data_IF_554499611616
#
_entry.id   IF_554499611616
#
_cell.length_a   1.000
_cell.length_b   1.000
_cell.length_c   1.000
_cell.angle_alpha   90.00
_cell.angle_beta   90.00
_cell.angle_gamma   90.00
#
_symmetry.space_group_name_H-M   'P 1'
#
loop_
_entity.id
_entity.type
_entity.pdbx_description
1 polymer ?
#
# COMPACT_ATOMS: atom_id res chain seq x y z
N UNK A 1 12.91 6.86 -35.93
CA UNK A 1 13.29 7.14 -34.78
C UNK A 1 13.46 5.83 -34.21
N UNK A 2 13.99 5.83 -33.31
CA UNK A 2 13.93 4.21 -32.05
C UNK A 2 13.31 5.51 -31.12
N UNK A 3 12.27 4.78 -30.79
CA UNK A 3 11.54 5.32 -29.28
C UNK A 3 12.32 4.50 -27.98
N UNK A 4 12.86 5.62 -27.05
CA UNK A 4 13.65 4.67 -26.84
C UNK A 4 12.82 4.03 -25.35
N UNK A 5 12.98 3.19 -25.21
CA UNK A 5 12.23 2.44 -23.93
C UNK A 5 12.38 3.24 -22.38
N UNK A 6 10.95 3.74 -21.90
CA UNK A 6 11.16 4.72 -20.82
C UNK A 6 11.70 3.41 -20.33
N UNK A 7 12.85 4.04 -19.10
CA UNK A 7 13.20 3.11 -18.45
C UNK A 7 12.30 2.99 -17.02
N UNK A 8 11.59 1.91 -16.75
CA UNK A 8 10.55 1.41 -15.80
C UNK A 8 11.43 1.78 -14.44
N UNK A 9 10.70 2.16 -13.70
CA UNK A 9 10.84 2.55 -12.13
C UNK A 9 10.77 0.66 -11.51
N UNK A 10 12.22 0.50 -10.71
CA UNK A 10 12.07 -1.26 -10.29
C UNK A 10 11.11 -0.96 -9.03
N UNK A 11 10.37 -1.91 -8.49
CA UNK A 11 9.42 -1.82 -8.05
C UNK A 11 8.96 -3.12 -7.27
N UNK A 12 9.79 -3.44 -5.99
CA UNK A 12 9.20 -4.09 -5.02
C UNK A 12 7.76 -4.65 -4.72
N UNK A 13 6.99 -5.68 -4.74
CA UNK A 13 5.93 -5.99 -4.19
C UNK A 13 5.90 -7.24 -3.74
N UNK A 14 5.55 -6.78 -2.32
CA UNK A 14 5.31 -7.75 -0.69
C UNK A 14 4.12 -8.34 -1.31
N UNK A 15 3.37 -9.75 -0.88
CA UNK A 15 2.08 -9.89 -1.34
C UNK A 15 1.77 -11.33 -0.55
N UNK A 16 0.60 -11.48 -0.73
CA UNK A 16 0.20 -12.62 -0.33
C UNK A 16 0.26 -13.08 1.46
N UNK A 17 -0.70 -13.25 2.19
CA UNK A 17 -0.51 -13.38 3.63
C UNK A 17 -1.40 -14.46 3.94
N UNK A 18 -1.48 -15.22 4.98
CA UNK A 18 -2.73 -15.68 4.98
C UNK A 18 -4.00 -15.42 4.63
N UNK A 19 -4.52 -14.08 4.84
CA UNK A 19 -6.04 -13.97 4.87
C UNK A 19 -6.15 -13.22 3.57
N UNK A 20 -4.88 -12.77 2.49
CA UNK A 20 -4.98 -12.06 1.56
C UNK A 20 -4.21 -12.80 0.32
N UNK A 21 -4.97 -13.13 -0.54
CA UNK A 21 -4.28 -14.40 -1.59
C UNK A 21 -3.07 -13.26 -2.39
N UNK A 22 -2.06 -13.48 -2.85
CA UNK A 22 -1.19 -12.52 -4.26
C UNK A 22 -1.90 -12.43 -5.26
N UNK A 23 -2.71 -13.27 -6.02
CA UNK A 23 -2.93 -13.17 -7.12
C UNK A 23 -3.99 -12.19 -7.15
N UNK A 24 -4.55 -11.46 -5.86
CA UNK A 24 -5.51 -10.20 -5.91
C UNK A 24 -4.66 -9.19 -6.35
N UNK A 25 -3.98 -8.71 -5.44
CA UNK A 25 -2.51 -7.52 -6.08
C UNK A 25 -1.94 -7.57 -7.02
N UNK A 26 -1.77 -8.68 -7.42
CA UNK A 26 -1.38 -8.64 -9.07
C UNK A 26 -2.42 -8.69 -10.01
N UNK A 27 -3.16 -9.05 -10.04
CA UNK A 27 -4.39 -8.82 -11.03
C UNK A 27 -4.38 -7.30 -11.23
N UNK A 28 -4.36 -6.49 -9.76
CA UNK A 28 -4.63 -5.51 -10.12
C UNK A 28 -3.98 -4.56 -10.51
N UNK A 29 -2.37 -4.55 -9.62
CA UNK A 29 -1.03 -4.24 -10.61
C UNK A 29 -0.88 -4.40 -11.57
N UNK A 30 -0.95 -5.45 -12.15
CA UNK A 30 -0.83 -6.17 -13.76
C UNK A 30 -2.03 -5.36 -14.78
N UNK A 31 -3.28 -4.87 -13.91
CA UNK A 31 -4.02 -3.90 -14.93
C UNK A 31 -3.61 -2.83 -15.24
N UNK A 32 -2.55 -2.04 -14.44
CA UNK A 32 -1.89 -0.55 -15.17
C UNK A 32 -0.62 -1.19 -16.29
N UNK A 33 -1.14 -1.73 -17.21
CA UNK A 33 -0.20 -2.47 -18.22
C UNK A 33 -0.40 -0.93 -19.22
N UNK A 34 1.24 -0.60 -19.32
CA UNK A 34 2.11 0.52 -19.71
C UNK A 34 2.39 1.32 -18.94
N UNK A 35 2.20 1.68 -17.93
CA UNK A 35 3.00 1.94 -17.00
C UNK A 35 4.42 1.75 -16.84
N UNK A 36 5.08 3.14 -16.27
CA UNK A 36 6.67 2.71 -16.21
C UNK A 36 7.17 2.14 -15.00
N UNK A 37 6.55 0.83 -14.58
CA UNK A 37 7.02 0.05 -13.60
C UNK A 37 7.25 -1.47 -14.17
N UNK A 38 8.07 -1.57 -13.00
CA UNK A 38 8.73 -3.31 -13.20
C UNK A 38 8.81 -3.97 -11.96
N UNK A 39 7.90 -4.68 -11.74
CA UNK A 39 7.48 -5.33 -10.05
C UNK A 39 8.06 -7.07 -10.65
N UNK A 40 8.66 -6.89 -9.31
CA UNK A 40 9.75 -7.62 -8.33
C UNK A 40 8.93 -8.08 -7.36
N UNK A 41 8.66 -9.73 -7.36
CA UNK A 41 7.47 -10.04 -6.49
C UNK A 41 7.95 -11.29 -5.34
N UNK A 42 7.30 -11.08 -3.81
CA UNK A 42 8.00 -11.50 -3.08
C UNK A 42 6.44 -12.03 -2.22
N UNK A 43 6.24 -13.44 -2.13
CA UNK A 43 5.23 -13.94 -1.72
C UNK A 43 5.26 -14.41 -0.58
N UNK A 44 6.66 -15.02 -0.33
CA UNK A 44 6.81 -16.13 0.76
C UNK A 44 7.80 -14.42 1.60
N UNK A 45 7.96 -14.33 2.48
CA UNK A 45 9.01 -13.50 2.93
C UNK A 45 10.23 -14.34 3.59
N UNK A 46 10.14 -15.45 3.50
CA UNK A 46 11.33 -15.89 3.14
C UNK A 46 12.82 -15.60 2.26
N UNK A 47 11.83 -15.04 0.66
CA UNK A 47 12.67 -14.37 -0.14
C UNK A 47 12.62 -13.08 -0.17
N UNK A 48 12.50 -12.26 0.68
CA UNK A 48 12.96 -10.99 1.02
C UNK A 48 14.33 -11.28 1.97
N UNK A 49 15.00 -9.82 1.00
CA UNK A 49 16.44 -9.66 1.64
C UNK A 49 16.64 -7.72 1.67
N UNK A 50 17.22 -7.08 2.34
CA UNK A 50 17.35 -6.14 2.28
C UNK A 50 18.45 -5.68 0.57
N UNK A 51 19.10 -6.24 0.19
CA UNK A 51 19.59 -6.29 -1.33
C UNK A 51 18.92 -6.07 -1.82
N UNK A 52 17.51 -7.22 -2.07
CA UNK A 52 16.50 -7.12 -2.98
C UNK A 52 15.89 -6.03 -3.18
N UNK A 53 15.90 -5.28 -2.10
CA UNK A 53 14.77 -4.16 -1.77
C UNK A 53 15.71 -3.13 -2.07
N UNK A 54 16.87 -2.65 -1.65
CA UNK A 54 18.03 -1.62 -1.83
C UNK A 54 17.35 -1.46 -3.43
N UNK A 55 17.71 -2.85 -4.35
CA UNK A 55 17.52 -2.43 -5.76
C UNK A 55 16.30 -1.85 -6.16
N UNK A 56 15.09 -1.76 -5.69
CA UNK A 56 14.10 -1.19 -5.96
C UNK A 56 14.13 0.22 -5.28
N UNK A 57 13.51 1.42 -6.19
CA UNK A 57 13.27 2.82 -5.49
C UNK A 57 11.51 2.82 -4.92
N UNK A 58 10.96 1.81 -5.17
CA UNK A 58 9.76 2.09 -4.69
C UNK A 58 9.18 0.21 -4.18
N UNK A 59 8.69 0.38 -3.24
CA UNK A 59 8.27 -1.11 -1.91
C UNK A 59 6.81 -0.93 -1.99
N UNK A 60 6.34 -1.43 -2.69
CA UNK A 60 4.62 -1.92 -2.46
C UNK A 60 4.37 -3.16 -1.59
N UNK A 61 3.76 -2.55 -0.36
CA UNK A 61 3.23 -4.17 0.76
C UNK A 61 1.82 -4.20 0.84
N UNK A 62 2.01 -5.16 0.05
CA UNK A 62 -0.11 -5.52 -0.09
C UNK A 62 -0.11 -7.24 1.06
N UNK A 63 0.67 -7.19 2.26
CA UNK A 63 1.34 -8.37 2.52
C UNK A 63 0.98 -7.78 4.44
N UNK A 64 0.49 -8.30 5.54
CA UNK A 64 0.37 -8.51 6.97
C UNK A 64 1.71 -9.10 7.14
N UNK A 65 1.96 -8.96 8.78
CA UNK A 65 2.66 -9.87 10.06
C UNK A 65 2.94 -11.22 9.48
N UNK A 66 2.62 -11.48 8.44
CA UNK A 66 2.95 -13.23 8.22
C UNK A 66 3.25 -13.99 7.09
N UNK A 67 4.60 -14.82 7.54
CA UNK A 67 5.57 -15.45 6.40
C UNK A 67 5.38 -15.46 4.98
N UNK A 68 3.78 -16.04 4.58
CA UNK A 68 3.33 -16.19 3.70
C UNK A 68 1.96 -16.86 3.94
N UNK A 69 1.15 -17.09 2.78
CA UNK A 69 -0.33 -17.97 2.71
C UNK A 69 -0.59 -19.26 3.71
N UNK A 70 0.97 -19.98 3.65
CA UNK A 70 0.46 -21.18 4.20
C UNK A 70 1.26 -20.90 5.73
N UNK A 71 2.06 -19.96 6.03
CA UNK A 71 2.85 -19.51 7.85
C UNK A 71 2.12 -18.24 8.41
N UNK A 72 1.68 -18.78 9.47
CA UNK A 72 1.09 -17.24 9.90
C UNK A 72 2.11 -16.43 11.15
N UNK A 73 3.36 -17.10 11.07
CA UNK A 73 4.39 -16.46 12.06
C UNK A 73 4.68 -15.07 11.53
N UNK A 74 5.14 -14.58 12.26
CA UNK A 74 5.62 -13.08 12.21
C UNK A 74 6.79 -12.88 11.78
N UNK A 75 6.95 -12.52 10.05
CA UNK A 75 8.34 -12.75 9.13
C UNK A 75 8.95 -11.28 10.12
N UNK A 76 8.35 -9.73 10.42
CA UNK A 76 8.99 -8.88 10.90
C UNK A 76 10.01 -9.06 11.64
N UNK A 77 10.87 -8.16 11.79
CA UNK A 77 11.92 -8.61 12.97
C UNK A 77 12.87 -6.79 13.08
N UNK A 78 13.23 -6.64 14.03
CA UNK A 78 13.67 -5.24 14.45
C UNK A 78 14.97 -5.13 13.34
N UNK A 79 14.98 -5.92 12.83
CA UNK A 79 16.30 -5.64 11.37
C UNK A 79 15.59 -5.20 10.42
N UNK A 80 14.31 -6.07 10.10
CA UNK A 80 13.63 -5.44 9.09
C UNK A 80 12.96 -4.57 8.82
N UNK A 81 12.28 -4.29 9.68
CA UNK A 81 11.48 -2.61 9.71
C UNK A 81 12.86 -1.47 9.85
N UNK A 82 13.60 -1.82 10.83
CA UNK A 82 14.60 -1.04 10.68
C UNK A 82 15.31 -0.64 9.13
N UNK A 83 15.00 -1.70 8.36
CA UNK A 83 15.79 -1.91 6.35
C UNK A 83 14.62 -0.75 5.96
N UNK A 84 13.31 -1.03 5.92
CA UNK A 84 12.19 -0.47 5.54
C UNK A 84 12.41 0.77 6.18
N UNK A 85 12.78 1.53 7.52
CA UNK A 85 12.78 3.10 7.62
C UNK A 85 13.77 3.52 7.18
N UNK A 86 15.04 3.21 7.01
CA UNK A 86 16.61 3.03 6.42
C UNK A 86 15.85 3.47 4.83
N UNK A 87 15.43 2.34 4.04
CA UNK A 87 15.06 2.57 2.80
C UNK A 87 14.34 3.89 2.36
N UNK A 88 12.99 3.84 3.31
CA UNK A 88 12.40 5.25 2.57
C UNK A 88 13.32 6.29 3.20
N UNK A 89 13.53 6.78 4.31
CA UNK A 89 14.75 7.97 4.77
C UNK A 89 15.65 8.49 3.69
N UNK A 90 16.50 7.11 2.72
CA UNK A 90 17.22 7.41 1.80
C UNK A 90 16.25 7.91 0.81
N UNK A 91 15.27 8.06 0.82
CA UNK A 91 14.65 8.65 -0.18
C UNK A 91 13.45 8.07 -1.09
N UNK A 92 13.65 6.87 -1.21
CA UNK A 92 12.65 5.65 -1.95
C UNK A 92 11.13 5.89 -1.48
N UNK A 93 10.37 5.04 -2.30
CA UNK A 93 8.83 5.10 -2.14
C UNK A 93 8.32 4.02 -1.07
N UNK A 94 7.42 4.08 -0.30
CA UNK A 94 6.65 2.62 0.42
C UNK A 94 5.09 3.26 -0.22
N UNK A 95 4.76 2.19 -0.69
CA UNK A 95 3.03 2.41 -0.72
C UNK A 95 2.49 0.78 -0.06
N UNK A 96 1.84 1.58 1.63
CA UNK A 96 1.49 -0.26 1.77
C UNK A 96 -0.74 0.06 1.41
N UNK A 97 -0.82 -1.39 1.23
CA UNK A 97 -2.12 -1.40 0.58
C UNK A 97 -2.60 -2.08 1.60
N UNK A 98 -4.08 -2.00 2.15
CA UNK A 98 -4.85 -2.79 2.83
C UNK A 98 -4.04 -3.93 4.00
N UNK A 99 -4.06 -5.09 3.65
CA UNK A 99 -3.22 -5.98 4.53
C UNK A 99 -1.70 -5.62 4.81
N UNK A 100 -1.41 -4.53 4.23
CA UNK A 100 0.04 -3.96 4.08
C UNK A 100 -0.16 -2.76 5.78
N UNK A 101 -0.90 -2.36 6.13
CA UNK A 101 -0.75 -1.97 7.67
C UNK A 101 -1.44 -2.76 8.42
N UNK A 102 -1.88 -4.16 8.13
CA UNK A 102 -1.94 -5.13 9.39
C UNK A 102 -1.12 -6.07 10.18
N UNK A 103 -1.18 -6.40 11.27
CA UNK A 103 -0.51 -7.38 12.14
C UNK A 103 1.05 -6.25 12.43
N UNK A 104 0.97 -5.10 12.75
CA UNK A 104 2.61 -4.29 12.88
C UNK A 104 2.16 -3.23 13.84
N UNK A 105 1.11 -3.43 14.65
CA UNK A 105 1.01 -2.89 16.10
C UNK A 105 2.33 -3.36 16.89
N UNK A 106 2.77 -4.23 17.64
CA UNK A 106 4.23 -4.02 18.18
C UNK A 106 5.02 -4.23 17.61
N UNK A 107 5.21 -3.64 16.40
CA UNK A 107 6.52 -2.98 15.57
C UNK A 107 6.40 -1.36 15.25
N UNK A 108 7.23 -0.48 16.24
CA UNK A 108 7.12 0.42 16.36
C UNK A 108 7.63 1.31 15.52
N UNK A 109 8.88 0.83 14.74
CA UNK A 109 9.51 1.59 13.94
C UNK A 109 8.20 1.50 12.45
N UNK A 110 7.88 0.48 12.26
CA UNK A 110 6.86 -0.02 10.91
C UNK A 110 5.75 0.64 11.26
N UNK A 111 5.29 0.77 12.50
CA UNK A 111 3.96 1.14 12.80
C UNK A 111 4.19 3.19 12.57
N UNK A 112 5.51 3.25 13.00
CA UNK A 112 5.91 5.12 12.96
C UNK A 112 5.87 5.60 11.61
N UNK A 113 6.45 4.50 10.26
CA UNK A 113 6.69 4.52 9.09
C UNK A 113 5.35 4.99 8.68
N UNK A 114 4.67 3.62 8.50
CA UNK A 114 3.34 3.88 8.10
C UNK A 114 2.37 5.22 8.92
N UNK A 115 2.54 5.44 9.82
CA UNK A 115 1.71 6.62 10.35
C UNK A 115 0.33 6.00 11.15
N UNK A 116 0.28 4.60 10.66
CA UNK A 116 -1.20 4.47 11.51
C UNK A 116 -1.38 2.72 10.84
N UNK A 117 -1.96 1.75 11.94
CA UNK A 117 -1.88 0.89 11.53
C UNK A 117 -3.28 0.15 11.80
N UNK A 118 -3.61 -0.85 10.81
CA UNK A 118 -4.99 -1.66 11.31
C UNK A 118 -5.56 -1.83 12.63
N UNK A 119 -6.67 -1.97 13.28
CA UNK A 119 -7.14 -2.24 14.46
C UNK A 119 -8.25 -3.67 14.38
N UNK A 120 -9.39 -3.39 13.46
CA UNK A 120 -9.85 -4.22 13.09
C UNK A 120 -10.92 -3.97 12.05
N UNK A 121 -11.45 -4.98 11.41
CA UNK A 121 -12.62 -4.62 10.88
C UNK A 121 -13.88 -5.34 11.03
N UNK A 122 -14.92 -4.71 10.45
CA UNK A 122 -16.81 -5.75 10.57
C UNK A 122 -16.30 -6.48 9.47
N UNK A 123 -17.67 -7.50 9.25
CA UNK A 123 -18.27 -8.22 8.04
C UNK A 123 -17.93 -7.57 7.16
N UNK A 124 -17.65 -8.10 5.79
CA UNK A 124 -17.34 -7.70 4.79
C UNK A 124 -19.17 -6.61 4.12
N UNK A 125 -18.96 -5.39 4.33
CA UNK A 125 -20.48 -4.44 3.28
C UNK A 125 -20.04 -3.32 2.59
N UNK A 126 -20.90 -3.09 2.06
CA UNK A 126 -20.51 -1.59 1.15
C UNK A 126 -19.62 -0.61 1.95
N UNK A 127 -18.42 -0.38 1.33
CA UNK A 127 -17.94 0.80 1.73
C UNK A 127 -18.35 1.88 0.74
N UNK A 128 -18.39 3.24 1.18
CA UNK A 128 -17.96 3.94 0.50
C UNK A 128 -16.94 4.93 0.54
N UNK A 129 -15.91 5.60 -0.41
CA UNK A 129 -14.44 6.01 -0.66
C UNK A 129 -15.01 6.94 -1.40
N UNK A 130 -14.91 8.30 -0.52
CA UNK A 130 -14.89 9.87 -0.59
C UNK A 130 -13.31 10.14 -0.76
N UNK A 131 -13.16 11.23 -1.63
CA UNK A 131 -11.88 11.79 -1.92
C UNK A 131 -12.11 13.48 -1.09
N UNK A 132 -10.86 13.71 -0.77
CA UNK A 132 -10.67 15.13 -0.35
C UNK A 132 -10.28 15.80 -1.83
N UNK A 133 -11.21 16.86 -2.22
CA UNK A 133 -11.09 17.60 -3.00
C UNK A 133 -10.10 18.95 -3.42
N UNK A 134 -9.56 18.78 -4.38
CA UNK A 134 -8.29 19.03 -4.83
C UNK A 134 -7.27 18.33 -4.82
N UNK A 135 -7.23 17.40 -3.70
CA UNK A 135 -5.57 16.75 -3.51
C UNK A 135 -5.39 16.01 -4.75
N UNK A 136 -3.63 15.84 -4.61
CA UNK A 136 -2.76 15.54 -5.97
C UNK A 136 -3.23 14.23 -5.87
N UNK A 137 -3.12 13.46 -4.75
CA UNK A 137 -3.60 11.95 -4.91
C UNK A 137 -4.62 11.13 -5.85
N UNK A 138 -5.73 12.92 -5.03
CA UNK A 138 -7.19 12.16 -5.67
C UNK A 138 -7.38 13.00 -7.23
N UNK A 139 -6.44 13.50 -8.32
CA UNK A 139 -6.60 14.21 -9.17
C UNK A 139 -7.76 12.82 -10.28
N UNK A 140 -8.66 13.22 -10.61
CA UNK A 140 -8.79 12.07 -11.58
C UNK A 140 -9.50 10.92 -11.11
N UNK A 141 -9.77 11.06 -9.86
CA UNK A 141 -10.56 9.63 -8.88
C UNK A 141 -12.19 9.97 -8.85
N UNK A 142 -13.04 9.50 -9.16
CA UNK A 142 -14.40 9.82 -8.91
C UNK A 142 -14.97 8.71 -7.32
N UNK A 143 -15.31 9.51 -6.60
CA UNK A 143 -16.05 8.59 -4.99
C UNK A 143 -16.53 7.19 -6.36
N UNK A 144 -16.80 6.32 -5.17
CA UNK A 144 -17.08 4.89 -5.52
C UNK A 144 -17.74 3.42 -4.39
N UNK A 145 -18.59 3.17 -4.14
CA UNK A 145 -18.74 2.39 -3.76
C UNK A 145 -18.81 0.56 -3.64
N UNK A 146 -18.01 0.06 -3.04
CA UNK A 146 -17.92 -1.70 -3.08
C UNK A 146 -18.27 -2.15 -1.95
N UNK A 147 -18.58 -3.72 -2.30
CA UNK A 147 -18.20 -4.64 -1.21
C UNK A 147 -16.77 -4.82 -0.62
N UNK A 148 -16.14 -4.53 0.69
CA UNK A 148 -15.05 -4.23 0.92
C UNK A 148 -14.84 -5.08 2.73
N UNK A 149 -13.78 -5.31 3.38
CA UNK A 149 -13.60 -5.04 4.46
C UNK A 149 -13.32 -3.46 4.86
N UNK A 150 -14.25 -2.93 5.90
CA UNK A 150 -13.70 -1.48 6.43
C UNK A 150 -13.10 -1.82 7.26
N UNK A 151 -12.12 -1.40 6.92
CA UNK A 151 -10.54 -1.13 7.58
C UNK A 151 -10.40 0.16 9.17
N UNK A 152 -10.67 -0.38 10.18
CA UNK A 152 -11.02 0.79 11.05
C UNK A 152 -9.22 0.76 11.91
N UNK A 153 -8.97 1.78 11.39
CA UNK A 153 -7.23 2.32 11.88
C UNK A 153 -6.89 3.36 13.08
N UNK A 154 -6.00 2.61 13.69
CA UNK A 154 -5.59 3.53 14.71
C UNK A 154 -3.70 4.87 14.18
N UNK A 155 -4.69 6.17 13.31
CA UNK A 155 -3.70 6.94 13.11
C UNK A 155 -2.66 7.22 14.55
N UNK A 156 -1.63 7.15 14.15
CA UNK A 156 -0.02 7.65 15.36
C UNK A 156 0.31 9.32 15.14
N UNK A 157 0.19 9.34 14.13
CA UNK A 157 0.86 10.80 13.60
C UNK A 157 -0.58 11.67 13.10
N UNK A 158 -0.74 12.40 13.83
CA UNK A 158 -1.79 13.48 13.61
C UNK A 158 -1.58 14.52 12.61
N UNK A 159 -0.40 14.51 11.43
CA UNK A 159 0.23 14.95 10.82
C UNK A 159 -0.02 14.29 8.93
N UNK A 160 -0.25 12.77 9.13
CA UNK A 160 -0.42 12.62 8.10
C UNK A 160 -1.88 13.38 7.14
N UNK A 161 -0.85 13.20 5.70
CA UNK A 161 -2.12 14.43 5.04
C UNK A 161 -3.64 13.07 4.30
N UNK A 162 -4.67 13.13 4.85
CA UNK A 162 -5.43 12.51 4.27
C UNK A 162 -5.97 12.52 3.29
N UNK A 163 -6.12 11.83 2.07
CA UNK A 163 -7.25 12.22 0.48
C UNK A 163 -7.96 11.41 0.50
N UNK A 164 -8.40 10.30 1.21
CA UNK A 164 -9.76 9.65 1.14
C UNK A 164 -10.30 9.62 2.64
N UNK A 165 -11.44 9.21 2.48
CA UNK A 165 -12.12 8.78 3.97
C UNK A 165 -12.81 7.76 3.52
N UNK A 166 -13.03 6.40 4.34
CA UNK A 166 -14.04 5.23 4.16
C UNK A 166 -15.17 5.48 4.42
N UNK A 167 -16.27 4.72 4.59
CA UNK A 167 -17.66 4.81 5.41
C UNK A 167 -18.39 4.14 4.87
N UNK A 168 -18.74 3.16 6.10
CA UNK A 168 -19.96 2.22 6.01
C UNK A 168 -21.09 2.46 6.93
N UNK A 169 -21.72 1.44 6.97
CA UNK A 169 -23.14 1.46 7.88
C UNK A 169 -21.99 1.57 9.63
N UNK A 170 -21.01 1.12 9.84
CA UNK A 170 -20.18 0.87 11.08
C UNK A 170 -19.71 2.22 11.45
N UNK A 171 -20.04 3.35 10.20
CA UNK A 171 -18.98 4.69 10.80
C UNK A 171 -18.00 4.96 9.58
N UNK A 172 -17.19 6.01 10.02
CA UNK A 172 -16.20 6.92 8.93
C UNK A 172 -14.59 6.60 9.28
N UNK A 173 -13.64 6.62 8.43
CA UNK A 173 -12.03 5.65 8.80
C UNK A 173 -11.67 6.74 7.99
N UNK A 174 -9.90 7.13 8.33
CA UNK A 174 -9.46 7.15 7.32
C UNK A 174 -9.11 6.57 5.74
N UNK A 175 -9.46 6.49 5.00
CA UNK A 175 -9.28 5.69 3.66
C UNK A 175 -8.10 5.93 2.65
N UNK A 176 -7.03 6.86 2.93
CA UNK A 176 -6.27 6.72 2.62
C UNK A 176 -5.66 8.07 2.88
N UNK A 177 -4.01 7.68 3.53
CA UNK A 177 -3.13 8.77 3.79
C UNK A 177 -1.77 8.84 3.12
N UNK A 178 -1.11 9.81 3.03
CA UNK A 178 -0.16 9.87 2.78
C UNK A 178 1.07 10.95 4.02
N UNK A 179 2.54 10.78 3.67
CA UNK A 179 3.25 11.52 4.66
C UNK A 179 5.00 11.53 4.16
N UNK A 180 5.60 12.68 4.46
CA UNK A 180 7.18 12.21 4.27
C UNK A 180 7.35 11.62 5.57
N UNK A 181 8.98 10.77 4.90
CA UNK A 181 9.49 10.21 6.08
C UNK A 181 11.11 10.41 5.54
N UNK A 182 11.67 11.50 5.91
CA UNK A 182 13.12 11.70 5.84
C UNK A 182 12.96 12.26 4.69
N UNK A 183 13.90 11.76 3.31
CA UNK A 183 13.88 12.49 2.02
C UNK A 183 12.90 11.29 1.59
N UNK A 184 11.87 10.86 1.75
CA UNK A 184 11.42 9.14 0.98
C UNK A 184 9.83 9.42 1.33
N UNK A 185 8.96 8.68 0.79
CA UNK A 185 7.57 9.37 0.90
C UNK A 185 6.70 8.06 0.95
N UNK A 186 5.78 7.99 1.82
CA UNK A 186 4.67 7.33 2.43
C UNK A 186 3.36 7.28 2.11
N UNK A 187 2.71 6.45 1.38
CA UNK A 187 1.31 6.50 1.18
C UNK A 187 0.75 5.04 1.50
N UNK A 188 -0.85 5.27 2.06
CA UNK A 188 -1.49 4.09 2.56
C UNK A 188 -2.96 4.35 1.94
N UNK A 189 -3.51 3.19 1.32
CA UNK A 189 -4.61 3.00 0.57
C UNK A 189 -5.13 1.91 1.67
N UNK A 190 -6.06 2.45 2.66
CA UNK A 190 -7.17 1.26 3.42
C UNK A 190 -8.20 0.22 2.41
N UNK A 191 -8.26 0.50 1.92
CA UNK A 191 -9.32 -0.55 0.62
C UNK A 191 -8.70 -1.38 0.06
N UNK A 192 -8.90 -2.55 -0.16
CA UNK A 192 -8.34 -3.48 -0.64
C UNK A 192 -8.14 -5.11 -0.84
N UNK A 193 -9.53 -5.79 0.02
CA UNK A 193 -9.61 -7.02 0.27
C UNK A 193 -9.98 -7.49 -1.20
N UNK A 194 -10.84 -6.95 -1.72
CA UNK A 194 -11.66 -8.24 -3.05
C UNK A 194 -11.30 -7.49 -4.27
N UNK A 195 -11.00 -8.50 -5.54
CA UNK A 195 -10.29 -7.82 -6.62
C UNK A 195 -11.09 -6.67 -7.39
N UNK A 196 -12.61 -6.92 -6.87
CA UNK A 196 -13.38 -5.85 -7.41
C UNK A 196 -13.33 -4.48 -7.31
N UNK A 197 -12.24 -4.33 -6.08
CA UNK A 197 -11.97 -2.81 -5.24
C UNK A 197 -10.39 -2.79 -6.30
N UNK A 198 -10.22 -3.93 -6.35
CA UNK A 198 -8.37 -3.45 -7.63
C UNK A 198 -8.84 -2.95 -9.04
N UNK A 199 -10.23 -3.62 -9.67
CA UNK A 199 -10.46 -3.77 -10.57
C UNK A 199 -10.99 -2.59 -10.59
N UNK A 200 -11.18 -1.68 -9.71
CA UNK A 200 -12.47 -0.36 -10.38
C UNK A 200 -11.27 0.40 -10.76
N UNK A 201 -12.22 1.39 -11.56
CA UNK A 201 -11.52 2.53 -12.38
C UNK A 201 -10.91 3.22 -11.51
N UNK A 202 -11.71 3.94 -10.56
CA UNK A 202 -11.42 5.07 -9.65
C UNK A 202 -9.97 4.64 -8.36
N UNK A 203 -10.19 3.07 -8.31
CA UNK A 203 -9.02 2.66 -7.44
C UNK A 203 -8.02 2.68 -8.27
N UNK A 204 -7.61 2.12 -9.60
CA UNK A 204 -6.67 2.20 -10.51
C UNK A 204 -5.99 3.43 -10.92
N UNK A 205 -6.89 4.32 -10.87
CA UNK A 205 -6.73 5.93 -10.48
C UNK A 205 -6.19 6.22 -9.54
N UNK A 206 -6.42 5.96 -8.26
CA UNK A 206 -5.83 6.07 -7.03
C UNK A 206 -4.37 5.49 -6.88
N UNK A 207 -4.58 4.38 -7.11
CA UNK A 207 -3.55 3.54 -7.18
C UNK A 207 -2.25 4.13 -8.22
N UNK A 208 -2.38 4.61 -8.75
CA UNK A 208 -1.63 4.99 -9.71
C UNK A 208 -1.22 6.46 -9.81
N UNK A 209 -1.77 7.16 -8.74
CA UNK A 209 -1.66 8.21 -8.58
C UNK A 209 -0.56 8.05 -7.52
N UNK A 210 -0.75 7.33 -6.34
CA UNK A 210 0.03 6.54 -4.76
C UNK A 210 1.43 6.19 -5.58
N UNK A 211 1.51 5.13 -6.59
CA UNK A 211 2.55 5.08 -6.99
C UNK A 211 3.32 6.07 -7.69
N UNK A 212 2.87 6.54 -8.26
CA UNK A 212 3.88 7.71 -9.16
C UNK A 212 4.00 8.59 -8.01
N UNK A 213 3.32 9.58 -7.16
CA UNK A 213 4.31 9.71 -5.92
C UNK A 213 4.92 9.34 -5.29
N UNK A 214 4.39 7.95 -4.62
CA UNK A 214 5.78 7.22 -3.87
C UNK A 214 7.30 6.95 -4.79
N UNK A 215 7.20 6.77 -6.12
CA UNK A 215 8.17 6.47 -6.85
C UNK A 215 8.83 7.86 -7.35
N UNK A 216 8.28 9.09 -7.12
CA UNK A 216 8.81 10.47 -7.50
C UNK A 216 8.79 10.11 -9.08
N UNK A 217 7.43 9.82 -9.78
CA UNK A 217 7.03 10.15 -10.98
C UNK A 217 6.56 11.75 -11.30
N UNK A 218 6.92 11.95 -12.39
CA UNK A 218 5.73 12.81 -12.86
C UNK A 218 4.81 13.20 -13.29
#
# INVERSE_FOLDING_TARGET
MSSAAACKTPTLVLSGDFWHPAGIPREGLEALKGEAFSFDWVEDARDWSQERMAACSLVVLTKSDNVSAADQTSWMTEAVQTAFVDHVRKGNGLLAIHSGIAGYEQWPAMRSLLGGVFTHHPDQCPVAVELQAGHPLSAGVEPFTLKDEHYFVALDDPRVDIFATTRSEHGEQPGAWRRMEGAGRVAVLTPGHNLDVWLNPSFQTMLLNALRWCGKMP
#
